data_IF_561068094317
#
_entry.id   IF_561068094317
#
_cell.length_a   1.000
_cell.length_b   1.000
_cell.length_c   1.000
_cell.angle_alpha   90.00
_cell.angle_beta   90.00
_cell.angle_gamma   90.00
#
_symmetry.space_group_name_H-M   'P 1'
#
loop_
_entity.id
_entity.type
_entity.pdbx_description
1 polymer ?
#
# COMPACT_ATOMS: atom_id res chain seq x y z
N UNK A 1 -2.46 -30.10 0.69
CA UNK A 1 -3.28 -29.75 1.91
C UNK A 1 -4.62 -30.56 1.51
N UNK A 2 -5.58 -30.13 0.96
CA UNK A 2 -6.64 -30.28 -0.08
C UNK A 2 -6.60 -31.59 -0.20
N UNK A 3 -5.99 -32.61 -0.94
CA UNK A 3 -5.79 -33.55 -1.40
C UNK A 3 -5.05 -34.86 -0.57
N UNK A 4 -4.77 -34.11 0.85
CA UNK A 4 -4.46 -35.16 2.18
C UNK A 4 -6.15 -34.84 2.82
N UNK A 5 -6.95 -34.16 2.83
CA UNK A 5 -8.01 -33.90 3.76
C UNK A 5 -8.71 -34.69 3.06
N UNK A 6 -9.20 -34.88 1.28
CA UNK A 6 -10.25 -35.49 0.52
C UNK A 6 -9.60 -37.00 0.37
N UNK A 7 -8.31 -37.12 1.27
CA UNK A 7 -8.29 -38.81 1.42
C UNK A 7 -8.12 -39.15 2.76
N UNK A 8 -8.48 -38.49 3.56
CA UNK A 8 -8.68 -38.41 5.17
C UNK A 8 -7.04 -39.35 5.47
N UNK A 9 -6.08 -37.89 5.37
CA UNK A 9 -4.62 -38.23 5.34
C UNK A 9 -4.07 -37.05 6.63
N UNK A 10 -4.11 -37.63 7.98
CA UNK A 10 -3.92 -36.22 8.57
C UNK A 10 -2.37 -35.52 8.41
N UNK A 11 -3.10 -34.76 8.84
CA UNK A 11 -1.76 -33.20 8.88
C UNK A 11 -0.51 -33.63 9.94
N UNK A 12 0.67 -33.91 9.11
CA UNK A 12 1.53 -34.13 9.85
C UNK A 12 2.94 -32.75 10.05
N UNK A 13 2.89 -32.18 10.53
CA UNK A 13 3.93 -30.99 10.93
C UNK A 13 4.56 -30.58 12.16
N UNK A 14 5.87 -31.18 11.85
CA UNK A 14 6.94 -31.59 13.16
C UNK A 14 7.60 -30.53 13.54
N UNK A 15 7.41 -29.24 12.88
CA UNK A 15 8.15 -27.31 13.36
C UNK A 15 7.27 -26.90 14.01
N UNK A 16 7.64 -26.21 14.89
CA UNK A 16 7.18 -25.43 15.75
C UNK A 16 6.67 -24.21 15.07
N UNK A 17 6.49 -22.98 16.22
CA UNK A 17 6.23 -21.51 15.24
C UNK A 17 7.84 -20.68 15.80
N UNK A 18 8.63 -21.20 16.24
CA UNK A 18 10.11 -20.92 15.90
C UNK A 18 10.66 -21.37 14.59
N UNK A 19 10.10 -22.05 13.55
CA UNK A 19 10.57 -22.54 12.45
C UNK A 19 11.65 -24.14 12.79
N UNK A 20 11.43 -24.53 14.10
CA UNK A 20 12.43 -25.51 14.74
C UNK A 20 11.63 -26.77 14.73
N UNK A 21 12.08 -28.33 14.88
CA UNK A 21 11.66 -29.32 14.74
C UNK A 21 11.65 -29.98 16.21
N UNK A 22 10.17 -30.33 16.01
CA UNK A 22 10.39 -30.85 17.28
C UNK A 22 10.30 -32.09 17.57
N UNK A 23 9.80 -33.08 18.69
CA UNK A 23 10.40 -34.46 19.37
C UNK A 23 9.29 -35.33 18.40
N UNK A 24 8.72 -34.62 17.56
CA UNK A 24 8.27 -35.45 15.96
C UNK A 24 8.76 -36.13 15.27
N UNK A 25 10.02 -34.98 15.34
CA UNK A 25 11.36 -35.11 14.28
C UNK A 25 12.95 -35.74 15.00
N UNK A 26 12.88 -36.64 15.91
CA UNK A 26 14.23 -36.49 17.21
C UNK A 26 15.33 -36.36 16.63
N UNK A 27 15.71 -37.32 15.05
CA UNK A 27 16.50 -37.09 14.60
C UNK A 27 16.84 -35.49 14.37
N UNK A 28 16.41 -34.38 14.19
CA UNK A 28 16.46 -33.33 13.51
C UNK A 28 16.23 -32.43 15.20
N UNK A 29 15.11 -33.03 16.04
CA UNK A 29 14.98 -31.70 17.19
C UNK A 29 15.91 -30.48 17.70
N UNK A 30 15.03 -29.46 17.74
CA UNK A 30 15.82 -27.99 17.73
C UNK A 30 16.39 -27.64 16.56
N UNK A 31 16.50 -28.19 15.64
CA UNK A 31 17.34 -27.56 14.20
C UNK A 31 16.01 -26.86 13.59
N UNK A 32 16.93 -25.60 13.20
CA UNK A 32 16.15 -24.58 12.45
C UNK A 32 15.82 -25.40 11.00
N UNK A 33 15.01 -25.04 10.34
CA UNK A 33 13.65 -25.67 9.15
C UNK A 33 14.94 -25.54 7.97
N UNK A 34 15.88 -24.80 7.44
CA UNK A 34 17.02 -24.35 6.44
C UNK A 34 17.76 -25.00 6.95
N UNK A 35 18.80 -25.12 8.09
CA UNK A 35 19.63 -25.74 9.01
C UNK A 35 20.31 -27.04 9.07
N UNK A 36 18.57 -27.73 8.77
CA UNK A 36 18.28 -29.29 9.02
C UNK A 36 18.99 -29.56 7.40
N UNK A 37 18.47 -28.90 6.44
CA UNK A 37 18.50 -29.16 4.79
C UNK A 37 19.64 -30.27 4.84
N UNK A 38 20.83 -29.39 5.74
CA UNK A 38 21.89 -30.31 5.06
C UNK A 38 21.70 -32.13 5.71
N UNK A 39 21.34 -31.93 7.21
CA UNK A 39 21.25 -33.26 8.01
C UNK A 39 20.70 -34.27 7.55
N UNK A 40 19.17 -34.08 7.04
CA UNK A 40 18.13 -34.64 6.02
C UNK A 40 18.85 -35.25 5.19
N UNK A 41 19.48 -34.37 4.05
CA UNK A 41 19.72 -34.84 3.47
C UNK A 41 21.37 -35.98 3.60
N UNK A 42 21.63 -35.82 4.29
CA UNK A 42 22.90 -36.56 5.03
C UNK A 42 22.36 -38.19 5.30
N UNK A 43 21.17 -37.82 6.21
CA UNK A 43 20.48 -39.09 6.91
C UNK A 43 19.45 -40.02 5.62
N UNK A 44 19.16 -39.16 4.38
CA UNK A 44 18.84 -39.92 3.91
C UNK A 44 19.67 -41.10 2.67
N UNK A 45 20.58 -40.05 2.49
CA UNK A 45 22.05 -40.99 1.91
C UNK A 45 22.59 -42.00 2.25
N UNK A 46 22.97 -41.82 3.91
CA UNK A 46 23.29 -43.27 4.58
C UNK A 46 22.44 -43.98 4.98
N UNK A 47 20.93 -44.03 4.58
CA UNK A 47 20.24 -44.82 4.47
C UNK A 47 19.50 -45.65 3.36
N UNK A 48 20.60 -45.34 2.07
CA UNK A 48 20.89 -45.48 0.41
C UNK A 48 19.21 -45.30 -0.36
N UNK A 49 18.49 -44.16 0.44
CA UNK A 49 17.40 -43.59 0.03
C UNK A 49 17.24 -42.53 -1.10
N UNK A 50 18.70 -42.22 -1.48
CA UNK A 50 18.96 -40.70 -2.42
C UNK A 50 19.18 -41.51 -3.79
N UNK A 51 18.37 -41.12 -4.35
CA UNK A 51 18.66 -41.31 -5.82
C UNK A 51 19.71 -40.36 -6.61
N UNK A 52 19.18 -39.05 -6.49
CA UNK A 52 20.32 -37.72 -7.10
C UNK A 52 19.64 -36.84 -5.87
N UNK A 53 21.00 -35.51 -5.87
CA UNK A 53 20.82 -34.50 -5.19
C UNK A 53 21.89 -33.66 -5.91
N UNK A 54 20.85 -32.50 -6.38
CA UNK A 54 22.00 -30.94 -7.14
C UNK A 54 21.30 -30.24 -6.16
N UNK A 55 21.47 -28.58 -6.91
CA UNK A 55 21.14 -27.54 -5.96
C UNK A 55 20.62 -26.79 -6.86
N UNK A 56 19.30 -25.88 -7.28
CA UNK A 56 18.47 -25.24 -7.83
C UNK A 56 18.61 -24.22 -7.38
N UNK A 57 18.57 -22.86 -8.41
CA UNK A 57 18.62 -21.40 -8.19
C UNK A 57 16.82 -21.48 -8.49
N UNK A 58 16.27 -20.96 -7.70
CA UNK A 58 15.15 -19.92 -8.44
C UNK A 58 14.22 -19.46 -7.33
N UNK A 59 13.17 -18.01 -7.69
CA UNK A 59 12.62 -17.75 -6.78
C UNK A 59 12.25 -17.80 -5.62
N UNK A 60 12.53 -17.62 -4.29
CA UNK A 60 11.67 -17.42 -3.25
C UNK A 60 10.88 -16.94 -2.18
N UNK A 61 9.90 -16.65 -1.83
CA UNK A 61 9.22 -15.67 -0.89
C UNK A 61 10.20 -15.46 0.75
N UNK A 62 10.73 -14.05 1.20
CA UNK A 62 11.16 -13.77 1.50
C UNK A 62 10.58 -13.08 2.94
N UNK A 63 10.67 -12.78 3.90
CA UNK A 63 10.27 -11.25 5.06
C UNK A 63 10.15 -10.10 4.54
N UNK A 64 9.77 -9.72 4.11
CA UNK A 64 9.88 -8.59 3.56
C UNK A 64 10.49 -7.29 4.57
N UNK A 65 10.82 -7.63 5.48
CA UNK A 65 11.08 -6.72 6.69
C UNK A 65 12.40 -6.94 6.94
N UNK A 66 12.57 -8.73 7.51
CA UNK A 66 13.63 -9.36 8.03
C UNK A 66 14.61 -10.14 7.08
N UNK A 67 14.30 -10.34 5.75
CA UNK A 67 14.79 -11.15 4.58
C UNK A 67 15.08 -12.54 5.29
N UNK A 68 14.57 -13.23 5.79
CA UNK A 68 14.31 -14.61 6.71
C UNK A 68 13.39 -15.34 5.63
N UNK A 69 13.52 -16.52 5.02
CA UNK A 69 12.95 -17.39 4.13
C UNK A 69 11.78 -17.21 4.65
N UNK A 70 10.59 -17.69 3.92
CA UNK A 70 9.23 -18.08 4.52
C UNK A 70 9.16 -19.06 4.20
N UNK A 71 8.83 -19.77 5.04
CA UNK A 71 7.76 -21.09 4.81
C UNK A 71 6.10 -21.31 5.39
N UNK A 72 5.53 -22.23 4.55
CA UNK A 72 4.08 -22.26 4.15
C UNK A 72 3.65 -23.09 5.64
N UNK A 73 3.52 -22.44 6.58
CA UNK A 73 2.74 -23.23 7.92
C UNK A 73 1.70 -23.37 8.44
N UNK A 74 0.85 -24.02 9.11
CA UNK A 74 -0.51 -24.47 9.32
C UNK A 74 -0.62 -23.42 10.76
N UNK A 75 -1.72 -22.00 10.57
CA UNK A 75 -2.04 -21.43 11.45
C UNK A 75 -3.20 -21.03 11.53
N UNK A 76 -3.96 -21.46 12.73
CA UNK A 76 -5.19 -20.71 12.92
C UNK A 76 -5.38 -19.31 13.04
N UNK A 77 -5.96 -18.52 11.90
CA UNK A 77 -6.32 -17.56 10.96
C UNK A 77 -7.87 -17.29 11.05
N UNK A 78 -8.18 -15.75 11.11
CA UNK A 78 -9.29 -15.34 10.78
C UNK A 78 -9.09 -14.75 9.10
N UNK A 79 -10.11 -15.29 8.01
CA UNK A 79 -9.79 -14.49 6.94
C UNK A 79 -11.31 -14.01 6.83
N UNK A 80 -10.93 -13.03 5.85
CA UNK A 80 -12.34 -12.06 5.21
C UNK A 80 -12.76 -13.15 3.65
N UNK A 81 -13.63 -13.60 3.18
CA UNK A 81 -13.97 -14.37 2.55
C UNK A 81 -14.12 -13.32 1.09
N UNK A 82 -12.84 -12.62 0.63
CA UNK A 82 -13.18 -11.64 -0.30
C UNK A 82 -13.17 -12.80 -1.97
N UNK A 83 -12.53 -14.02 -1.61
CA UNK A 83 -13.34 -14.41 -2.90
C UNK A 83 -14.85 -14.60 -3.56
N UNK A 84 -15.33 -14.13 -2.77
CA UNK A 84 -17.02 -14.25 -3.40
C UNK A 84 -17.33 -12.72 -3.72
N UNK A 85 -16.62 -11.80 -3.65
CA UNK A 85 -16.46 -10.73 -4.22
C UNK A 85 -15.55 -10.56 -5.76
N UNK A 86 -14.88 -11.35 -5.72
CA UNK A 86 -13.91 -11.58 -6.72
C UNK A 86 -14.14 -10.90 -8.35
N UNK A 87 -15.23 -11.21 -8.58
CA UNK A 87 -15.44 -10.96 -10.00
C UNK A 87 -15.85 -9.58 -9.92
N UNK A 88 -16.34 -9.47 -8.93
CA UNK A 88 -17.07 -7.62 -8.48
C UNK A 88 -16.09 -6.64 -8.66
N UNK A 89 -15.01 -6.83 -7.99
CA UNK A 89 -13.62 -6.23 -8.06
C UNK A 89 -13.17 -6.05 -9.10
N UNK A 90 -13.40 -7.36 -10.18
CA UNK A 90 -12.85 -7.34 -11.54
C UNK A 90 -13.68 -6.10 -12.39
N UNK A 91 -14.42 -6.57 -12.23
CA UNK A 91 -15.77 -5.51 -13.13
C UNK A 91 -15.04 -3.99 -12.65
N UNK A 92 -15.85 -3.30 -11.02
CA UNK A 92 -15.36 -2.45 -10.62
C UNK A 92 -13.52 -1.62 -11.00
N UNK A 93 -12.89 -2.51 -11.18
CA UNK A 93 -11.52 -1.84 -11.40
C UNK A 93 -11.39 -1.59 -12.97
N UNK A 94 -12.69 -1.83 -13.97
CA UNK A 94 -12.73 -1.28 -15.07
C UNK A 94 -13.19 0.13 -15.21
N UNK A 95 -13.70 0.65 -14.27
CA UNK A 95 -14.18 1.84 -14.23
C UNK A 95 -13.08 2.67 -13.42
N UNK A 96 -12.49 2.46 -12.86
CA UNK A 96 -11.16 3.15 -12.78
C UNK A 96 -10.41 3.53 -14.13
N UNK A 97 -9.83 4.59 -14.03
CA UNK A 97 -8.69 5.04 -14.72
C UNK A 97 -7.73 5.18 -14.12
N UNK A 98 -6.65 4.09 -14.92
CA UNK A 98 -5.28 4.00 -14.13
C UNK A 98 -4.13 4.58 -15.45
N UNK A 99 -3.30 4.90 -14.69
CA UNK A 99 -1.71 5.80 -15.29
C UNK A 99 -0.74 4.94 -14.29
N UNK A 100 -0.56 4.12 -15.30
CA UNK A 100 -0.49 3.65 -17.14
C UNK A 100 -1.44 2.87 -16.63
N UNK A 101 -2.30 2.42 -17.42
CA UNK A 101 -3.52 1.86 -18.21
C UNK A 101 -3.36 -0.11 -17.86
N UNK A 102 -1.89 -0.13 -18.42
CA UNK A 102 -1.21 -1.53 -17.94
C UNK A 102 -1.41 -1.84 -16.74
N UNK A 103 -1.11 -1.07 -15.72
CA UNK A 103 -0.99 -1.46 -13.90
C UNK A 103 -2.46 -2.08 -13.88
N UNK A 104 -3.53 -1.11 -14.15
CA UNK A 104 -5.10 -2.02 -13.79
C UNK A 104 -5.50 -2.75 -14.82
N UNK A 105 -5.08 -2.85 -15.96
CA UNK A 105 -5.37 -4.22 -17.00
C UNK A 105 -4.63 -5.63 -16.73
N UNK A 106 -3.29 -5.07 -16.60
CA UNK A 106 -1.84 -6.09 -15.98
C UNK A 106 -1.97 -6.54 -14.45
N UNK A 107 -0.87 -5.79 -13.89
CA UNK A 107 -0.87 -6.07 -12.51
C UNK A 107 -1.23 -6.36 -11.22
N UNK A 108 -2.62 -5.51 -11.09
CA UNK A 108 -3.71 -5.29 -10.37
C UNK A 108 -4.77 -6.02 -11.37
N UNK A 109 -5.10 -5.95 -12.18
CA UNK A 109 -6.10 -6.76 -13.02
C UNK A 109 -6.12 -8.29 -12.93
N UNK A 110 -5.11 -9.09 -13.00
CA UNK A 110 -4.47 -10.20 -12.80
C UNK A 110 -4.35 -10.85 -11.54
N UNK A 111 -3.96 -9.62 -10.97
CA UNK A 111 -3.97 -10.07 -9.17
C UNK A 111 -5.38 -10.56 -8.54
N UNK A 112 -6.39 -9.48 -8.57
CA UNK A 112 -7.97 -9.70 -8.82
C UNK A 112 -8.57 -10.56 -9.09
N UNK A 113 -8.12 -11.13 -10.75
CA UNK A 113 -8.49 -12.71 -11.45
C UNK A 113 -8.17 -13.52 -10.25
N UNK A 114 -7.06 -13.85 -9.60
CA UNK A 114 -6.70 -15.12 -9.06
C UNK A 114 -6.49 -14.88 -7.30
N UNK A 115 -7.22 -14.00 -7.05
CA UNK A 115 -7.92 -13.31 -5.70
C UNK A 115 -8.03 -15.07 -4.77
N UNK A 116 -8.03 -14.52 -3.45
CA UNK A 116 -7.52 -15.32 -2.33
C UNK A 116 -8.40 -14.92 -1.17
N UNK A 117 -8.46 -15.81 -0.29
CA UNK A 117 -9.45 -15.44 0.77
C UNK A 117 -8.25 -14.02 1.72
N UNK A 118 -8.26 -13.09 2.39
CA UNK A 118 -7.49 -12.33 2.89
C UNK A 118 -7.66 -12.56 4.64
N UNK A 119 -6.18 -13.12 4.60
CA UNK A 119 -5.82 -13.86 5.98
C UNK A 119 -5.72 -12.75 6.81
N UNK A 120 -6.46 -12.41 7.36
CA UNK A 120 -6.71 -10.51 8.27
C UNK A 120 -6.11 -10.61 10.05
N UNK A 121 -6.16 -11.97 10.50
CA UNK A 121 -5.86 -11.89 11.99
C UNK A 121 -3.89 -11.83 11.68
N UNK A 122 -3.54 -11.14 13.08
CA UNK A 122 -2.26 -11.52 13.00
C UNK A 122 -1.74 -11.57 14.89
N UNK A 123 -1.07 -12.31 15.05
CA UNK A 123 -0.46 -12.59 16.47
C UNK A 123 0.41 -11.54 16.59
N UNK A 124 0.26 -10.13 17.02
CA UNK A 124 1.52 -8.94 17.67
C UNK A 124 0.67 -8.61 18.59
N UNK A 125 1.34 -7.38 18.93
CA UNK A 125 0.94 -7.19 20.57
C UNK A 125 0.78 -5.09 19.78
N UNK A 126 1.11 -5.24 18.87
CA UNK A 126 0.80 -3.25 18.52
C UNK A 126 0.21 -3.33 17.19
N UNK A 127 -1.53 -2.46 17.14
CA UNK A 127 -1.88 -2.57 16.70
C UNK A 127 -3.62 -3.07 16.73
N UNK A 128 -4.55 -2.64 15.93
CA UNK A 128 -6.13 -2.79 16.05
C UNK A 128 -6.48 -3.98 16.65
N UNK A 129 -7.07 -4.01 17.72
CA UNK A 129 -7.69 -5.31 17.77
C UNK A 129 -8.68 -6.17 17.64
N UNK A 130 -8.76 -7.21 17.04
CA UNK A 130 -10.06 -7.69 16.32
C UNK A 130 -11.23 -8.02 17.58
N UNK A 131 -12.74 -7.54 17.35
CA UNK A 131 -13.40 -7.06 18.58
C UNK A 131 -14.27 -8.35 17.95
N UNK A 132 -13.80 -9.64 18.39
CA UNK A 132 -14.40 -10.91 18.42
C UNK A 132 -14.38 -11.54 19.66
N UNK A 133 -14.92 -11.77 20.86
CA UNK A 133 -15.43 -12.39 21.40
C UNK A 133 -15.85 -13.94 21.80
N UNK A 134 -15.04 -14.75 22.47
CA UNK A 134 -15.06 -16.23 22.33
C UNK A 134 -15.27 -16.97 23.70
N UNK A 135 -16.55 -17.91 23.62
CA UNK A 135 -16.64 -18.40 25.55
C UNK A 135 -15.71 -19.57 25.67
N UNK A 136 -15.01 -19.74 26.39
CA UNK A 136 -13.93 -20.10 27.20
C UNK A 136 -14.47 -21.28 27.45
N UNK A 137 -15.80 -21.77 27.31
CA UNK A 137 -16.86 -23.31 27.39
C UNK A 137 -16.78 -23.91 26.03
N UNK A 138 -17.75 -23.25 25.21
CA UNK A 138 -17.91 -23.65 24.11
C UNK A 138 -17.36 -22.51 22.94
N UNK A 139 -16.49 -23.24 22.12
CA UNK A 139 -15.68 -22.07 21.17
C UNK A 139 -16.52 -21.52 19.92
N UNK A 140 -17.68 -22.45 19.60
CA UNK A 140 -18.73 -22.38 18.86
C UNK A 140 -19.79 -20.73 19.19
N UNK A 141 -19.73 -20.28 20.20
CA UNK A 141 -19.94 -18.98 20.74
C UNK A 141 -19.16 -17.81 20.72
N UNK A 142 -19.73 -17.43 19.23
CA UNK A 142 -18.87 -16.26 18.55
C UNK A 142 -19.44 -14.67 18.92
N UNK A 143 -19.06 -14.04 19.27
CA UNK A 143 -19.61 -12.72 19.00
C UNK A 143 -18.73 -11.19 18.65
N UNK A 144 -19.29 -10.64 17.84
CA UNK A 144 -18.62 -9.73 17.45
C UNK A 144 -19.23 -8.10 17.81
N UNK A 145 -18.25 -7.66 17.89
CA UNK A 145 -18.77 -6.47 18.74
C UNK A 145 -18.61 -5.10 17.93
N UNK A 146 -19.40 -4.18 17.50
CA UNK A 146 -19.39 -3.36 16.51
C UNK A 146 -19.72 -1.87 16.70
N UNK A 147 -19.45 -1.46 18.14
CA UNK A 147 -19.54 -0.43 18.57
C UNK A 147 -19.05 0.07 19.99
N UNK A 148 -18.07 1.07 20.92
CA UNK A 148 -18.18 1.42 22.08
C UNK A 148 -19.24 0.98 22.83
N UNK A 149 -20.96 1.67 22.20
CA UNK A 149 -21.56 1.31 23.37
C UNK A 149 -22.00 -0.34 24.09
N UNK A 150 -22.01 -0.76 22.85
CA UNK A 150 -22.07 -2.44 22.82
C UNK A 150 -20.98 -3.08 23.18
N UNK A 151 -20.19 -2.25 23.12
CA UNK A 151 -18.59 -3.34 24.24
C UNK A 151 -19.36 -2.53 25.96
N UNK A 152 -19.54 -1.71 26.23
CA UNK A 152 -19.87 -1.01 27.04
C UNK A 152 -21.45 -1.91 28.00
N UNK A 153 -22.44 -2.07 27.28
CA UNK A 153 -23.24 -2.64 27.82
C UNK A 153 -23.15 -4.28 28.10
N UNK A 154 -22.36 -4.74 27.12
CA UNK A 154 -21.47 -6.22 27.22
C UNK A 154 -20.94 -6.08 28.46
N UNK A 155 -19.74 -5.54 28.92
CA UNK A 155 -18.72 -5.45 30.25
C UNK A 155 -19.39 -4.72 30.61
N UNK A 156 -20.76 -4.45 31.26
CA UNK A 156 -20.97 -3.88 32.80
C UNK A 156 -20.54 -2.29 33.03
N UNK A 157 -19.84 -2.03 32.01
CA UNK A 157 -19.21 -0.60 31.93
C UNK A 157 -19.64 0.47 32.05
N UNK A 158 -19.38 1.87 33.06
CA UNK A 158 -20.21 3.03 33.13
C UNK A 158 -20.05 3.81 31.50
N UNK A 159 -20.99 4.71 31.11
CA UNK A 159 -21.06 5.27 29.60
C UNK A 159 -19.55 6.35 29.41
N UNK A 160 -19.43 7.42 30.73
CA UNK A 160 -18.19 8.37 31.13
C UNK A 160 -16.69 7.27 31.14
N UNK A 161 -17.25 6.38 31.88
CA UNK A 161 -15.34 5.63 31.65
C UNK A 161 -14.72 5.60 30.67
N UNK A 162 -13.52 6.32 30.76
CA UNK A 162 -12.37 6.18 29.79
C UNK A 162 -11.64 4.86 29.63
N UNK A 163 -11.66 4.37 28.52
CA UNK A 163 -11.24 2.82 28.29
C UNK A 163 -9.92 2.92 27.14
N UNK A 164 -9.14 2.73 27.08
CA UNK A 164 -8.50 2.05 26.28
C UNK A 164 -8.75 0.42 25.29
N UNK A 165 -9.07 0.66 24.17
CA UNK A 165 -9.03 -0.04 23.02
C UNK A 165 -8.10 -1.35 22.73
N UNK A 166 -7.00 -0.84 23.51
CA UNK A 166 -5.43 -1.23 23.03
C UNK A 166 -4.87 -2.75 23.79
N UNK A 167 -4.62 -3.47 23.27
CA UNK A 167 -3.84 -4.38 24.00
C UNK A 167 -3.05 -3.59 24.74
N UNK A 168 -2.35 -4.35 26.10
CA UNK A 168 -3.22 -5.44 26.59
C UNK A 168 -4.66 -4.77 27.61
N UNK A 169 -5.42 -3.68 27.55
CA UNK A 169 -6.14 -3.12 28.24
C UNK A 169 -7.86 -3.75 27.86
N UNK A 170 -8.40 -3.68 26.51
CA UNK A 170 -9.41 -4.40 25.85
C UNK A 170 -8.80 -6.15 25.97
N UNK A 171 -8.11 -6.81 26.39
CA UNK A 171 -7.97 -8.11 26.38
C UNK A 171 -9.06 -8.36 27.52
N UNK A 172 -8.68 -7.48 29.01
CA UNK A 172 -9.30 -7.58 30.90
C UNK A 172 -11.00 -7.61 30.24
N UNK A 173 -11.72 -7.44 29.04
CA UNK A 173 -13.07 -7.16 29.13
C UNK A 173 -13.60 -8.21 28.86
N UNK A 174 -14.75 -8.91 29.49
CA UNK A 174 -15.02 -9.94 29.57
C UNK A 174 -16.44 -10.16 30.38
N UNK A 175 -17.57 -11.17 29.89
CA UNK A 175 -18.93 -10.85 30.36
C UNK A 175 -19.12 -12.64 30.63
N UNK A 176 -20.37 -12.97 30.84
CA UNK A 176 -20.69 -14.26 30.81
C UNK A 176 -21.51 -14.32 29.94
N UNK A 177 -21.19 -15.70 29.19
CA UNK A 177 -21.76 -15.92 27.97
C UNK A 177 -23.29 -16.79 28.35
N UNK A 178 -23.82 -17.19 26.99
CA UNK A 178 -24.62 -17.66 27.14
C UNK A 178 -25.15 -19.52 27.05
N UNK A 179 -23.65 -20.42 27.43
CA UNK A 179 -23.58 -21.34 27.98
C UNK A 179 -22.91 -21.02 29.23
N UNK A 180 -23.03 -20.27 30.32
CA UNK A 180 -22.42 -20.04 31.80
C UNK A 180 -20.89 -19.89 31.69
N UNK A 181 -20.04 -20.05 30.64
CA UNK A 181 -18.65 -19.75 30.30
C UNK A 181 -18.12 -18.26 29.88
N UNK A 182 -17.18 -17.77 30.18
CA UNK A 182 -16.81 -16.29 30.08
C UNK A 182 -16.59 -15.83 28.76
N UNK A 183 -17.36 -15.11 28.04
CA UNK A 183 -17.02 -14.42 26.76
C UNK A 183 -15.47 -13.72 26.78
N UNK A 184 -14.58 -14.18 26.18
CA UNK A 184 -13.20 -13.70 25.87
C UNK A 184 -12.80 -13.16 24.63
N UNK A 185 -11.83 -11.93 24.58
CA UNK A 185 -11.61 -11.73 23.54
C UNK A 185 -10.45 -12.22 22.74
N UNK A 186 -10.36 -13.18 21.30
CA UNK A 186 -9.38 -13.69 20.53
C UNK A 186 -8.17 -12.84 20.87
N UNK A 187 -6.87 -13.27 20.98
CA UNK A 187 -5.51 -12.04 21.11
C UNK A 187 -5.81 -11.80 19.87
N UNK A 188 -5.48 -11.94 18.54
CA UNK A 188 -5.69 -11.63 17.26
C UNK A 188 -5.79 -10.13 17.18
N UNK A 189 -4.95 -9.25 16.25
CA UNK A 189 -4.57 -7.99 16.16
C UNK A 189 -5.05 -8.39 14.19
N UNK A 190 -5.75 -7.06 14.08
CA UNK A 190 -5.93 -6.87 12.85
C UNK A 190 -4.45 -6.82 12.12
N UNK A 191 -4.98 -6.77 10.51
CA UNK A 191 -3.89 -6.80 8.83
C UNK A 191 -3.75 -5.60 9.30
N UNK A 192 -2.29 -4.37 9.42
CA UNK A 192 -2.12 -3.11 8.98
C UNK A 192 -2.83 -2.72 7.65
N UNK A 193 -2.84 -3.59 7.06
CA UNK A 193 -3.52 -3.04 5.60
C UNK A 193 -4.89 -3.27 5.39
N UNK A 194 -5.75 -3.32 6.69
CA UNK A 194 -7.11 -3.18 6.95
C UNK A 194 -7.55 -1.82 7.61
N UNK A 195 -6.34 -1.48 8.67
CA UNK A 195 -6.90 0.21 9.02
C UNK A 195 -5.93 1.21 7.93
N UNK A 196 -5.27 0.89 6.89
CA UNK A 196 -5.15 1.80 5.91
C UNK A 196 -6.06 1.32 4.90
N UNK A 197 -6.81 0.43 4.63
CA UNK A 197 -8.07 0.14 3.71
C UNK A 197 -9.47 0.90 4.17
N UNK A 198 -9.56 0.64 5.75
CA UNK A 198 -10.53 1.42 6.18
C UNK A 198 -10.47 3.20 6.25
N UNK A 199 -9.75 3.82 6.10
CA UNK A 199 -9.41 5.43 6.33
C UNK A 199 -10.27 5.95 5.12
N UNK A 200 -10.81 5.90 4.16
CA UNK A 200 -11.79 6.51 3.56
C UNK A 200 -12.88 6.51 3.99
N UNK A 201 -13.81 5.09 5.33
CA UNK A 201 -14.88 6.13 5.80
C UNK A 201 -14.72 5.83 7.97
N UNK A 202 -13.35 5.21 8.10
CA UNK A 202 -12.78 5.31 9.17
C UNK A 202 -11.82 6.89 9.71
N UNK A 203 -11.46 8.10 8.77
CA UNK A 203 -11.35 9.07 8.91
C UNK A 203 -12.41 9.94 9.55
N UNK A 204 -13.72 9.44 9.13
CA UNK A 204 -14.83 10.21 9.49
C UNK A 204 -15.67 9.66 10.94
N UNK A 205 -15.24 8.76 11.07
CA UNK A 205 -15.73 8.04 12.28
C UNK A 205 -17.04 7.34 11.92
N UNK A 206 -17.48 7.27 10.37
CA UNK A 206 -18.41 6.78 9.78
C UNK A 206 -18.34 5.33 10.73
N UNK A 207 -19.85 4.72 10.25
CA UNK A 207 -21.28 5.33 10.44
C UNK A 207 -21.70 5.75 11.26
N UNK A 208 -20.98 6.68 12.79
CA UNK A 208 -21.31 7.04 13.77
C UNK A 208 -21.35 8.27 13.58
N UNK A 209 -20.76 9.16 13.00
CA UNK A 209 -20.81 10.64 12.62
C UNK A 209 -19.84 10.76 11.24
N UNK A 210 -20.17 12.25 10.88
CA UNK A 210 -19.81 12.87 9.49
C UNK A 210 -20.42 12.07 8.10
N UNK A 211 -21.39 11.47 8.20
CA UNK A 211 -21.94 10.42 7.21
C UNK A 211 -22.23 11.25 5.84
N UNK A 212 -22.39 12.49 5.71
CA UNK A 212 -22.43 13.94 4.82
C UNK A 212 -20.58 14.08 4.38
N UNK A 213 -20.20 14.18 5.25
CA UNK A 213 -18.33 14.15 4.40
C UNK A 213 -17.81 13.25 3.96
N UNK A 214 -18.17 11.95 4.69
CA UNK A 214 -17.86 10.69 3.97
C UNK A 214 -18.56 10.50 2.71
N UNK A 215 -19.81 10.67 2.45
CA UNK A 215 -20.67 10.74 0.75
C UNK A 215 -20.47 11.21 0.11
N UNK A 216 -19.91 12.93 0.42
CA UNK A 216 -19.32 13.39 -0.59
C UNK A 216 -18.25 13.43 -0.96
N UNK A 217 -17.30 13.05 -0.32
CA UNK A 217 -15.50 12.45 -0.47
C UNK A 217 -15.50 11.46 -1.25
N UNK A 218 -16.53 10.13 -0.70
CA UNK A 218 -16.73 9.02 -1.62
C UNK A 218 -17.16 9.11 -3.05
N UNK A 219 -16.31 8.28 -3.66
CA UNK A 219 -15.12 7.70 -3.66
C UNK A 219 -14.14 8.72 -4.37
N UNK A 220 -13.17 8.53 -3.83
CA UNK A 220 -12.50 9.52 -4.00
C UNK A 220 -11.70 9.75 -5.68
N UNK A 221 -11.41 10.99 -6.11
CA UNK A 221 -11.32 11.14 -7.20
C UNK A 221 -9.69 10.78 -7.72
N UNK A 222 -8.82 10.76 -7.27
CA UNK A 222 -7.30 10.86 -7.36
C UNK A 222 -6.42 10.05 -5.76
N UNK A 223 -5.81 9.37 -6.63
CA UNK A 223 -4.67 8.64 -5.78
C UNK A 223 -3.60 8.64 -6.33
N UNK A 224 -2.11 8.91 -5.83
CA UNK A 224 -0.85 8.33 -6.11
C UNK A 224 0.02 7.69 -5.46
N UNK A 225 0.44 6.47 -5.84
CA UNK A 225 0.94 6.32 -4.81
C UNK A 225 2.65 4.88 -5.63
N UNK A 226 2.93 4.13 -5.31
CA UNK A 226 4.08 3.41 -5.82
C UNK A 226 3.33 2.33 -6.19
N UNK A 227 3.85 1.67 -7.40
CA UNK A 227 3.43 0.72 -8.23
C UNK A 227 3.12 -1.05 -7.29
N UNK A 228 4.45 -1.19 -5.92
CA UNK A 228 4.00 -1.79 -5.16
C UNK A 228 2.67 -1.86 -4.76
N UNK A 229 2.23 -0.72 -3.96
CA UNK A 229 1.16 -0.67 -3.31
C UNK A 229 -0.21 -1.21 -4.53
N UNK A 230 0.40 -1.75 -5.42
CA UNK A 230 -0.65 -2.96 -6.05
C UNK A 230 -1.25 -4.04 -5.84
N UNK A 231 -0.31 -4.52 -4.25
CA UNK A 231 -0.40 -5.83 -3.75
C UNK A 231 -0.41 -4.89 -2.58
N UNK A 232 -0.81 -3.96 -1.61
CA UNK A 232 -1.10 -3.24 -0.47
C UNK A 232 -1.99 -2.18 -0.12
N UNK A 233 -1.92 -0.87 -0.60
CA UNK A 233 -2.86 0.04 -0.14
C UNK A 233 -4.20 0.13 -1.18
N UNK A 234 -4.20 0.21 -2.54
CA UNK A 234 -4.79 -0.25 -3.88
C UNK A 234 -5.78 -1.23 -3.76
N UNK A 235 -4.80 -2.30 -3.35
CA UNK A 235 -6.04 -3.65 -3.29
C UNK A 235 -7.24 -3.22 -2.17
N UNK A 236 -6.50 -3.12 -0.90
CA UNK A 236 -7.51 -3.06 0.24
C UNK A 236 -8.27 -1.98 -0.05
N UNK A 237 -8.09 -0.97 0.16
CA UNK A 237 -8.99 0.37 -0.50
C UNK A 237 -9.99 -0.23 -1.32
N UNK A 238 -9.84 -1.45 -2.31
CA UNK A 238 -10.47 -1.48 -3.72
C UNK A 238 -11.35 -2.99 -2.97
N UNK A 239 -11.15 -3.64 -2.26
CA UNK A 239 -11.64 -4.96 -1.47
C UNK A 239 -12.63 -4.15 -0.73
N UNK A 240 -12.59 -3.49 0.49
CA UNK A 240 -12.90 -3.02 1.16
C UNK A 240 -14.20 -2.37 0.35
N UNK A 241 -13.99 -1.07 -0.19
CA UNK A 241 -15.08 -0.56 -1.22
C UNK A 241 -16.19 -1.45 -1.92
N UNK A 242 -14.93 -2.59 -2.56
CA UNK A 242 -16.16 -3.48 -2.97
C UNK A 242 -17.19 -4.11 -1.89
N UNK A 243 -17.02 -4.44 -0.95
CA UNK A 243 -17.51 -5.44 0.21
C UNK A 243 -18.36 -5.09 0.74
N UNK A 244 -18.04 -3.25 1.43
CA UNK A 244 -19.08 -2.62 1.84
C UNK A 244 -19.72 -1.52 1.15
N UNK A 245 -19.00 -1.07 0.01
CA UNK A 245 -20.24 0.32 -0.44
C UNK A 245 -20.76 0.00 -2.20
N UNK A 246 -19.56 -1.66 -2.30
CA UNK A 246 -20.27 -1.88 -3.61
C UNK A 246 -19.96 -1.10 -5.00
N UNK A 247 -19.00 -0.46 -4.65
CA UNK A 247 -18.56 0.88 -5.65
C UNK A 247 -16.71 0.63 -5.46
N UNK A 248 -16.29 1.14 -6.27
CA UNK A 248 -14.59 1.51 -6.61
C UNK A 248 -14.50 1.97 -5.63
N UNK A 249 -12.91 2.33 -5.02
CA UNK A 249 -12.48 2.93 -3.94
C UNK A 249 -12.07 4.62 -4.53
N UNK A 250 -12.25 4.76 -5.56
CA UNK A 250 -11.12 6.00 -5.99
C UNK A 250 -11.58 6.12 -7.80
N UNK A 251 -11.33 6.82 -8.61
CA UNK A 251 -11.88 7.40 -10.30
C UNK A 251 -10.64 7.29 -10.11
N UNK A 252 -9.40 8.10 -10.03
CA UNK A 252 -8.11 8.02 -11.46
C UNK A 252 -7.23 7.44 -9.92
N UNK A 253 -5.74 6.59 -10.81
CA UNK A 253 -4.87 6.44 -9.69
C UNK A 253 -3.25 6.96 -10.73
N UNK A 254 -2.81 7.08 -10.22
CA UNK A 254 -1.41 7.52 -10.85
C UNK A 254 -0.39 6.19 -9.87
N UNK A 255 0.00 5.44 -10.24
CA UNK A 255 1.23 4.42 -10.25
C UNK A 255 2.29 4.55 -10.49
N UNK A 256 3.39 5.28 -9.33
CA UNK A 256 4.55 5.33 -9.63
C UNK A 256 5.58 4.63 -9.78
N UNK A 257 6.83 4.84 -10.77
CA UNK A 257 7.75 3.95 -10.87
C UNK A 257 8.49 4.11 -9.28
N UNK A 258 9.66 3.38 -9.28
CA UNK A 258 10.49 3.74 -8.25
C UNK A 258 11.34 4.49 -8.75
N UNK A 259 11.80 5.14 -7.28
CA UNK A 259 13.13 5.82 -7.60
C UNK A 259 14.47 5.43 -7.25
N UNK A 260 15.72 4.85 -8.22
CA UNK A 260 16.36 4.30 -8.55
C UNK A 260 17.50 5.34 -8.25
N UNK A 261 19.17 4.58 -7.70
CA UNK A 261 20.18 5.48 -7.51
C UNK A 261 20.42 5.10 -9.22
N UNK A 262 21.37 6.35 -9.72
CA UNK A 262 22.14 6.46 -10.63
C UNK A 262 22.52 5.72 -11.56
N UNK A 263 22.84 4.50 -11.02
CA UNK A 263 22.96 3.16 -11.83
C UNK A 263 22.04 2.12 -12.19
N UNK A 264 20.90 3.12 -11.33
CA UNK A 264 19.92 2.14 -11.63
C UNK A 264 19.28 0.82 -10.34
N UNK A 265 19.86 1.08 -9.74
CA UNK A 265 19.49 0.20 -8.41
C UNK A 265 18.79 0.40 -7.00
N UNK A 266 18.03 -0.26 -6.61
CA UNK A 266 17.53 0.11 -5.57
C UNK A 266 17.89 0.91 -4.38
N UNK A 267 17.95 1.84 -4.30
CA UNK A 267 18.26 2.45 -2.60
C UNK A 267 17.66 2.11 -1.93
N UNK A 268 19.45 1.55 -0.40
CA UNK A 268 19.27 1.39 1.04
C UNK A 268 19.88 2.15 1.62
N UNK A 269 20.04 2.45 2.89
CA UNK A 269 20.76 2.48 3.92
C UNK A 269 21.92 1.72 4.24
N UNK A 270 21.77 -0.01 3.71
CA UNK A 270 22.45 -0.62 3.88
C UNK A 270 24.02 -0.85 2.51
N UNK A 271 23.32 -0.14 1.31
CA UNK A 271 23.94 -0.03 0.38
C UNK A 271 24.80 1.30 0.42
N UNK A 272 24.23 2.41 1.01
CA UNK A 272 25.04 3.70 1.39
C UNK A 272 24.80 4.73 0.05
N UNK A 273 23.78 3.91 -0.91
CA UNK A 273 23.19 4.79 -1.90
C UNK A 273 21.84 5.20 -2.09
N UNK A 274 21.61 5.93 -0.42
CA UNK A 274 19.92 6.76 -0.30
C UNK A 274 20.57 8.01 -0.32
N UNK A 275 19.62 8.61 -1.14
CA UNK A 275 19.79 10.64 -0.98
C UNK A 275 18.65 10.80 -0.55
N UNK A 276 18.91 11.79 0.62
CA UNK A 276 17.97 12.76 1.41
C UNK A 276 17.62 13.83 0.91
N UNK A 277 16.44 13.56 0.81
CA UNK A 277 15.83 14.56 -0.32
C UNK A 277 15.64 16.18 0.41
N UNK A 278 16.40 16.15 1.93
CA UNK A 278 16.33 17.28 2.32
C UNK A 278 17.70 18.15 2.13
N UNK A 279 18.43 17.40 1.96
CA UNK A 279 19.85 17.73 1.27
C UNK A 279 19.74 18.12 0.04
N UNK A 280 19.36 17.15 -0.99
CA UNK A 280 19.34 17.73 -2.42
C UNK A 280 18.32 19.37 -2.77
N UNK A 281 16.81 19.25 -1.63
CA UNK A 281 16.17 20.24 -2.11
C UNK A 281 16.96 21.48 -1.21
N UNK A 282 17.78 21.62 0.09
CA UNK A 282 18.73 22.20 0.22
C UNK A 282 19.33 23.15 -0.85
N UNK A 283 20.31 22.47 -1.46
CA UNK A 283 20.96 22.23 -2.39
C UNK A 283 20.68 22.93 -3.75
N UNK A 284 19.28 22.37 -4.56
CA UNK A 284 18.58 22.42 -6.22
C UNK A 284 17.27 23.75 -5.51
N UNK A 285 17.06 23.25 -4.93
CA UNK A 285 15.41 24.23 -4.12
C UNK A 285 14.77 22.61 -4.70
N UNK A 286 13.74 23.17 -3.67
CA UNK A 286 12.30 21.97 -4.57
C UNK A 286 11.75 21.91 -5.35
N UNK A 287 11.24 23.07 -6.49
CA UNK A 287 10.92 23.61 -7.86
C UNK A 287 11.77 22.43 -8.87
N UNK A 288 13.48 23.03 -8.42
CA UNK A 288 13.79 21.95 -9.42
C UNK A 288 13.89 20.38 -9.11
N UNK A 289 14.05 19.79 -7.49
CA UNK A 289 13.51 18.66 -7.50
C UNK A 289 12.27 18.01 -8.13
N UNK A 290 11.23 18.92 -7.91
CA UNK A 290 10.01 18.65 -8.33
C UNK A 290 9.60 18.60 -9.86
N UNK A 291 10.35 19.57 -10.52
CA UNK A 291 10.46 19.11 -12.32
C UNK A 291 11.20 18.10 -12.86
N UNK A 292 12.01 17.96 -11.96
CA UNK A 292 13.23 17.25 -12.50
C UNK A 292 12.38 15.66 -12.18
N UNK A 293 11.93 15.28 -11.25
CA UNK A 293 11.19 14.34 -10.81
C UNK A 293 10.00 14.20 -11.86
N UNK A 294 9.62 15.01 -12.52
CA UNK A 294 7.83 14.89 -13.28
C UNK A 294 8.66 15.00 -14.97
N UNK A 295 9.43 15.83 -15.34
CA UNK A 295 10.22 15.78 -16.63
C UNK A 295 10.87 14.74 -17.07
N UNK A 296 12.04 14.00 -16.05
CA UNK A 296 13.06 13.45 -16.69
C UNK A 296 12.37 11.64 -17.23
N UNK A 297 11.38 11.33 -16.88
CA UNK A 297 10.43 9.95 -16.65
C UNK A 297 9.40 10.47 -16.04
N UNK A 298 8.32 9.90 -17.08
CA UNK A 298 7.03 9.51 -17.05
C UNK A 298 6.61 9.08 -15.73
N UNK A 299 6.41 9.38 -15.12
CA UNK A 299 5.72 9.57 -13.76
C UNK A 299 5.53 7.95 -13.19
N UNK A 300 5.02 6.76 -14.05
CA UNK A 300 5.23 5.41 -13.60
C UNK A 300 6.22 4.80 -14.25
N UNK A 301 7.44 5.10 -14.69
CA UNK A 301 8.72 4.77 -14.82
C UNK A 301 9.18 4.66 -13.88
N UNK A 302 10.29 4.02 -13.82
CA UNK A 302 11.49 4.03 -13.05
C UNK A 302 12.15 5.13 -13.49
N UNK A 303 12.46 5.76 -12.34
CA UNK A 303 13.37 7.09 -12.22
C UNK A 303 14.81 6.98 -11.69
N UNK A 304 15.61 7.01 -13.27
CA UNK A 304 17.56 6.95 -11.99
C UNK A 304 17.71 8.61 -11.70
N UNK A 305 17.71 8.83 -10.33
CA UNK A 305 18.00 9.78 -9.86
C UNK A 305 19.22 9.85 -9.25
N UNK A 306 19.91 11.33 -10.26
CA UNK A 306 20.57 12.01 -10.58
C UNK A 306 21.06 13.25 -10.27
N UNK A 307 22.33 13.86 -9.16
CA UNK A 307 22.74 15.16 -8.78
C UNK A 307 22.74 16.06 -10.35
N UNK A 308 23.75 15.24 -11.36
CA UNK A 308 23.98 15.80 -12.87
C UNK A 308 22.67 15.83 -13.56
N UNK A 309 21.39 15.61 -13.44
CA UNK A 309 20.18 15.70 -14.13
C UNK A 309 19.36 17.04 -13.01
N UNK A 310 19.88 17.43 -12.02
CA UNK A 310 19.07 18.61 -10.97
C UNK A 310 20.07 19.68 -11.87
N UNK A 311 21.01 19.26 -11.69
CA UNK A 311 21.94 20.88 -12.26
C UNK A 311 21.99 21.04 -13.80
N UNK A 312 21.55 19.92 -14.53
CA UNK A 312 20.63 19.81 -16.19
C UNK A 312 19.30 20.91 -15.63
N UNK A 313 18.71 20.36 -15.36
CA UNK A 313 16.96 20.88 -15.18
C UNK A 313 17.24 22.49 -14.56
N UNK A 314 18.05 22.60 -13.46
CA UNK A 314 18.43 24.45 -13.26
C UNK A 314 18.82 25.36 -14.16
N UNK A 315 20.07 24.38 -14.83
CA UNK A 315 20.99 25.66 -16.05
C UNK A 315 19.82 25.53 -17.09
N UNK A 316 19.43 24.50 -17.28
CA UNK A 316 18.78 24.58 -18.72
C UNK A 316 16.99 25.11 -18.77
N UNK A 317 16.75 24.91 -17.90
CA UNK A 317 14.79 25.33 -17.89
C UNK A 317 14.77 26.95 -16.73
N UNK A 318 14.93 26.36 -15.46
CA UNK A 318 15.21 27.93 -14.53
C UNK A 318 15.71 28.86 -14.85
N UNK A 319 17.39 28.62 -15.37
CA UNK A 319 18.35 29.80 -15.14
C UNK A 319 17.45 30.84 -16.56
N UNK A 320 17.12 29.32 -17.95
CA UNK A 320 16.37 30.66 -18.92
C UNK A 320 14.73 31.42 -18.35
N UNK A 321 14.22 30.57 -17.84
CA UNK A 321 12.93 31.48 -16.79
C UNK A 321 13.57 32.77 -16.22
N UNK A 322 14.40 32.21 -15.43
CA UNK A 322 15.14 34.23 -14.68
C UNK A 322 16.06 34.63 -15.84
N UNK A 323 16.85 34.21 -16.66
CA UNK A 323 17.23 35.40 -17.41
C UNK A 323 15.85 35.99 -18.49
N UNK A 324 15.09 35.00 -18.83
CA UNK A 324 14.31 35.81 -19.72
C UNK A 324 12.93 37.09 -18.55
N UNK A 325 13.20 36.30 -17.18
CA UNK A 325 11.94 37.22 -16.69
C UNK A 325 13.56 39.09 -16.16
N UNK A 326 14.78 38.69 -15.82
CA UNK A 326 15.19 39.59 -15.52
C UNK A 326 15.91 40.55 -16.80
N UNK A 327 15.55 39.89 -18.15
CA UNK A 327 15.49 40.64 -19.18
C UNK A 327 14.75 41.90 -19.31
N UNK A 328 13.17 41.00 -18.87
CA UNK A 328 11.92 41.64 -19.17
C UNK A 328 11.86 43.22 -18.09
N UNK A 329 12.14 42.41 -16.59
CA UNK A 329 12.02 43.32 -15.97
C UNK A 329 13.25 44.55 -15.76
N UNK A 330 14.35 44.23 -16.13
CA UNK A 330 15.77 45.71 -17.08
C UNK A 330 15.02 46.51 -17.90
N UNK A 331 14.54 46.16 -18.87
CA UNK A 331 13.91 47.16 -19.69
C UNK A 331 12.54 47.57 -19.52
N UNK A 332 12.01 47.16 -18.69
CA UNK A 332 10.74 47.34 -18.01
C UNK A 332 10.87 48.87 -17.12
N UNK A 333 11.90 48.39 -16.27
CA UNK A 333 12.28 49.54 -15.24
C UNK A 333 12.72 50.78 -16.45
N UNK A 334 13.61 50.20 -17.15
CA UNK A 334 14.18 51.82 -17.81
C UNK A 334 13.34 52.39 -18.63
N UNK A 335 12.26 51.99 -19.28
CA UNK A 335 11.75 52.63 -20.02
C UNK A 335 10.27 52.88 -19.42
N UNK A 336 10.23 52.95 -17.55
CA UNK A 336 9.18 53.31 -16.94
C UNK A 336 7.97 52.48 -17.15
N UNK A 337 7.76 51.42 -17.57
CA UNK A 337 6.84 50.10 -17.61
C UNK A 337 6.42 50.24 -16.77
N UNK A 338 4.58 50.33 -16.35
CA UNK A 338 4.27 50.20 -15.50
C UNK A 338 2.29 49.76 -16.25
N UNK A 339 2.23 48.37 -16.06
CA UNK A 339 0.92 47.38 -16.40
C UNK A 339 -0.44 48.02 -15.43
N UNK A 340 -0.69 49.01 -16.13
CA UNK A 340 -1.52 50.27 -15.54
C UNK A 340 -2.50 51.05 -16.66
N UNK A 341 -2.23 50.17 -17.71
CA UNK A 341 -3.36 50.81 -19.20
C UNK A 341 -4.30 50.01 -19.73
N UNK A 342 -4.84 50.03 -20.33
CA UNK A 342 -5.60 49.42 -21.56
C UNK A 342 -4.52 48.35 -22.83
N UNK A 343 -5.22 47.11 -22.39
CA UNK A 343 -4.60 46.20 -23.10
C UNK A 343 -4.63 46.93 -24.55
N UNK A 344 -3.59 46.56 -25.18
CA UNK A 344 -3.58 46.89 -26.67
C UNK A 344 -4.92 45.66 -27.63
N UNK A 345 -5.57 46.23 -28.06
CA UNK A 345 -6.30 45.13 -28.96
C UNK A 345 -5.61 44.22 -29.52
N UNK A 346 -5.88 42.69 -29.38
CA UNK A 346 -5.07 41.77 -30.63
C UNK A 346 -5.12 42.46 -32.45
N UNK A 347 -6.12 42.75 -32.36
CA UNK A 347 -5.80 43.15 -33.67
C UNK A 347 -4.83 44.34 -34.34
N UNK A 348 -4.58 45.38 -33.01
CA UNK A 348 -3.51 46.78 -33.33
C UNK A 348 -2.43 46.27 -32.56
N UNK A 349 -2.22 45.11 -32.56
CA UNK A 349 -0.47 44.41 -32.00
C UNK A 349 0.42 43.86 -33.49
N UNK A 350 1.27 44.16 -33.04
CA UNK A 350 2.56 43.32 -34.05
C UNK A 350 2.30 41.81 -34.45
N UNK A 351 2.64 41.72 -35.50
CA UNK A 351 2.14 40.04 -36.31
C UNK A 351 2.98 39.48 -34.97
N UNK A 352 4.20 39.56 -34.51
CA UNK A 352 5.02 38.78 -33.61
C UNK A 352 4.61 39.00 -32.21
N UNK A 353 3.69 39.54 -31.99
CA UNK A 353 2.77 39.57 -30.62
C UNK A 353 1.67 38.93 -30.28
N UNK A 354 0.83 38.84 -31.72
CA UNK A 354 -0.23 37.83 -32.16
C UNK A 354 0.62 36.60 -32.09
N UNK A 355 1.35 36.35 -32.94
CA UNK A 355 2.05 34.82 -33.01
C UNK A 355 2.70 35.08 -31.14
N UNK A 356 3.16 35.08 -30.28
CA UNK A 356 3.92 34.86 -28.97
C UNK A 356 2.00 34.65 -28.54
N UNK A 357 0.85 35.38 -28.65
CA UNK A 357 -0.15 34.93 -27.73
C UNK A 357 -0.88 33.87 -28.13
N UNK A 358 -0.95 33.81 -30.02
CA UNK A 358 -1.37 31.90 -30.07
C UNK A 358 -0.69 30.89 -29.93
N UNK A 359 1.30 31.04 -29.82
CA UNK A 359 1.62 29.93 -28.83
C UNK A 359 1.32 29.98 -27.55
N UNK A 360 1.14 30.92 -26.65
CA UNK A 360 0.67 30.82 -25.21
C UNK A 360 -0.95 29.66 -25.38
N UNK A 361 -2.04 30.22 -26.08
CA UNK A 361 -3.22 29.35 -25.99
C UNK A 361 -3.10 27.94 -26.48
N UNK A 362 -2.15 27.94 -27.35
CA UNK A 362 -1.91 26.47 -27.67
C UNK A 362 -1.39 25.93 -26.90
N UNK A 363 -0.61 26.27 -25.69
CA UNK A 363 0.44 25.73 -24.52
C UNK A 363 -0.34 25.66 -23.60
N UNK A 364 -1.26 26.50 -23.33
CA UNK A 364 -2.36 26.62 -21.98
C UNK A 364 -3.41 25.27 -22.48
N UNK A 365 -3.82 25.25 -23.90
CA UNK A 365 -4.88 24.34 -24.21
C UNK A 365 -4.29 22.64 -24.09
N UNK A 366 -2.82 22.41 -24.53
CA UNK A 366 -2.14 21.18 -24.47
C UNK A 366 -1.21 20.93 -22.67
N UNK A 367 -1.33 21.94 -21.91
CA UNK A 367 -1.81 21.86 -20.44
C UNK A 367 -2.95 21.40 -19.66
N UNK A 368 -4.18 22.21 -20.25
CA UNK A 368 -5.15 21.71 -20.06
C UNK A 368 -5.30 20.35 -20.13
N UNK A 369 -5.39 19.76 -21.33
CA UNK A 369 -5.69 18.34 -21.96
C UNK A 369 -4.86 17.56 -20.53
N UNK A 370 -3.44 17.66 -20.75
CA UNK A 370 -2.05 16.77 -20.20
C UNK A 370 -2.96 17.01 -18.67
N UNK A 371 -3.45 17.92 -17.93
CA UNK A 371 -4.24 17.75 -16.38
C UNK A 371 -5.36 17.19 -16.27
N UNK A 372 -6.16 17.02 -16.99
CA UNK A 372 -7.24 16.60 -17.60
C UNK A 372 -7.62 15.34 -17.36
N UNK A 373 -5.81 14.74 -18.43
CA UNK A 373 -5.98 13.12 -18.96
C UNK A 373 -4.98 12.64 -17.34
N UNK A 374 -4.68 13.56 -17.27
CA UNK A 374 -3.47 12.79 -15.79
C UNK A 374 -2.09 12.34 -16.47
N UNK A 375 -1.26 12.79 -17.17
CA UNK A 375 -0.23 12.88 -18.25
C UNK A 375 0.29 13.54 -17.75
#
# INVERSE_FOLDING_TARGET
FDSCQKADIPMFNPIDRDGKFTDQAPDFEGQWFKEADKDISRAIKEKDLMFRHETMVHNYPFDWRKGTPLMSYPVESWFIETTKVKDRMVELNKKINWKPESTGSGRFGTWLENNVDWAISRQRYWGTPIPIWVSDKDPEYVEAIGSMAELREKAGLEEDEEIDLHRPFIDELTWEGPDGGTMRRIPDLLDVWFDSGAMPFAQWHYPFDNDHDFQVNYPADFIAEGVDQTRGWFYTLHALGTMLFNEEAYKNVVSNGLVLDENGEKMSKSKGNSVDPFEVIQEFGADTVRWYMMSNSSPWDNLKFSHDGLKEVQRKFFNTIINTYSFFAMYANIDGFNYSGTAIPNADRPEIDKWVISRLNSTVKVVEEHFEDYE
#
